data_IF_494356009016
#
_entry.id   IF_494356009016
#
_cell.length_a   1.000
_cell.length_b   1.000
_cell.length_c   1.000
_cell.angle_alpha   90.00
_cell.angle_beta   90.00
_cell.angle_gamma   90.00
#
_symmetry.space_group_name_H-M   'P 1'
#
loop_
_entity.id
_entity.type
_entity.pdbx_description
1 polymer ?
#
# COMPACT_ATOMS: atom_id res chain seq x y z
N UNK A 1 -66.71 -5.92 20.51
CA UNK A 1 -65.75 -7.28 21.27
C UNK A 1 -65.35 -8.10 19.83
N UNK A 2 -64.12 -7.82 19.39
CA UNK A 2 -62.93 -8.29 19.23
C UNK A 2 -61.85 -8.59 19.62
N UNK A 3 -61.05 -9.75 19.99
CA UNK A 3 -60.00 -9.21 20.34
C UNK A 3 -58.68 -9.29 19.25
N UNK A 4 -57.41 -8.09 19.48
CA UNK A 4 -56.66 -8.66 18.61
C UNK A 4 -56.15 -9.69 18.72
N UNK A 5 -55.41 -10.65 17.55
CA UNK A 5 -54.55 -12.09 17.40
C UNK A 5 -53.10 -11.43 17.91
N UNK A 6 -52.48 -12.05 18.65
CA UNK A 6 -50.95 -12.34 18.51
C UNK A 6 -50.64 -13.14 17.10
N UNK A 7 -49.60 -12.66 16.71
CA UNK A 7 -48.96 -13.66 15.98
C UNK A 7 -47.40 -13.04 16.52
N UNK A 8 -46.99 -13.99 17.49
CA UNK A 8 -45.93 -14.52 17.81
C UNK A 8 -45.91 -16.09 17.39
N UNK A 9 -45.60 -15.52 15.96
CA UNK A 9 -44.35 -16.77 15.50
C UNK A 9 -43.32 -17.20 15.75
N UNK A 10 -42.70 -18.59 16.51
CA UNK A 10 -41.82 -18.63 17.17
C UNK A 10 -40.20 -18.46 16.16
N UNK A 11 -39.32 -18.29 16.48
CA UNK A 11 -38.16 -18.14 15.95
C UNK A 11 -37.46 -19.40 14.76
N UNK A 12 -37.63 -20.48 15.92
CA UNK A 12 -37.63 -21.57 15.35
C UNK A 12 -38.62 -22.14 14.01
N UNK A 13 -39.60 -21.83 13.32
CA UNK A 13 -40.12 -21.77 12.28
C UNK A 13 -39.24 -21.16 10.87
N UNK A 14 -38.06 -19.44 11.70
CA UNK A 14 -37.70 -18.84 10.50
C UNK A 14 -36.79 -19.37 10.22
N UNK A 15 -36.05 -20.39 11.45
CA UNK A 15 -34.82 -21.19 10.88
C UNK A 15 -34.60 -22.38 10.09
N UNK A 16 -36.11 -22.65 10.63
CA UNK A 16 -36.13 -24.06 9.77
C UNK A 16 -36.58 -23.91 8.26
N UNK A 17 -37.04 -22.73 7.72
CA UNK A 17 -37.09 -22.30 6.45
C UNK A 17 -35.79 -21.65 5.42
N UNK A 18 -34.84 -21.15 6.33
CA UNK A 18 -33.88 -20.93 5.97
C UNK A 18 -32.81 -22.24 5.79
N UNK A 19 -32.74 -23.40 6.55
CA UNK A 19 -32.52 -24.12 6.36
C UNK A 19 -33.30 -25.13 4.89
N UNK A 20 -34.30 -25.40 4.62
CA UNK A 20 -34.86 -25.93 3.66
C UNK A 20 -34.49 -25.08 2.31
N UNK A 21 -34.50 -23.89 2.20
CA UNK A 21 -33.99 -23.18 0.80
C UNK A 21 -32.28 -23.55 0.63
N UNK A 22 -31.46 -24.13 1.43
CA UNK A 22 -30.05 -24.74 1.77
C UNK A 22 -30.03 -26.04 1.21
N UNK A 23 -30.18 -26.81 1.13
CA UNK A 23 -29.99 -28.24 1.11
C UNK A 23 -29.06 -28.76 1.71
N UNK A 24 -28.81 -28.85 3.09
CA UNK A 24 -27.85 -29.72 3.82
C UNK A 24 -27.97 -29.74 5.40
N UNK A 25 -27.80 -30.80 6.13
CA UNK A 25 -28.41 -30.97 7.80
C UNK A 25 -26.96 -29.85 8.39
N UNK A 26 -28.10 -28.96 8.70
CA UNK A 26 -26.95 -27.86 10.08
C UNK A 26 -27.26 -28.32 11.37
N UNK A 27 -26.07 -29.03 11.87
CA UNK A 27 -26.14 -29.28 13.48
C UNK A 27 -26.26 -27.88 14.55
N UNK A 28 -27.30 -27.71 14.72
CA UNK A 28 -27.53 -26.40 15.61
C UNK A 28 -26.89 -26.53 16.89
N UNK A 29 -25.95 -26.10 17.10
CA UNK A 29 -25.25 -25.33 18.29
C UNK A 29 -25.54 -23.92 18.76
N UNK A 30 -26.94 -23.60 19.99
CA UNK A 30 -27.41 -22.19 20.32
C UNK A 30 -26.68 -21.75 21.31
N UNK A 31 -25.58 -21.07 20.94
CA UNK A 31 -24.97 -20.07 22.10
C UNK A 31 -25.27 -18.80 21.93
N UNK A 32 -26.50 -18.46 22.52
CA UNK A 32 -27.27 -17.17 22.19
C UNK A 32 -27.08 -16.39 23.68
N UNK A 33 -25.90 -14.95 23.02
CA UNK A 33 -25.49 -13.99 24.11
C UNK A 33 -26.16 -12.62 23.26
N UNK A 34 -27.28 -12.19 23.67
CA UNK A 34 -28.36 -11.71 23.78
C UNK A 34 -28.03 -10.20 24.48
N UNK A 35 -27.61 -9.20 23.28
CA UNK A 35 -27.43 -8.04 23.60
C UNK A 35 -28.39 -7.10 23.76
N UNK A 36 -29.69 -6.48 24.26
CA UNK A 36 -30.22 -5.39 23.90
C UNK A 36 -29.88 -3.88 23.69
N UNK A 37 -29.89 -3.25 22.85
CA UNK A 37 -29.73 -1.75 23.18
C UNK A 37 -31.05 -0.60 23.06
N UNK A 38 -31.31 -0.21 23.65
CA UNK A 38 -32.45 0.43 23.51
C UNK A 38 -31.95 1.98 23.17
N UNK A 39 -31.91 2.56 22.08
CA UNK A 39 -32.00 3.85 21.98
C UNK A 39 -33.14 4.09 20.62
N UNK A 40 -33.96 5.40 21.30
CA UNK A 40 -34.93 5.64 21.02
C UNK A 40 -36.03 4.84 19.80
N UNK A 41 -37.23 4.40 20.36
CA UNK A 41 -38.35 3.68 18.72
C UNK A 41 -37.17 3.25 17.58
N UNK A 42 -36.18 2.30 17.84
CA UNK A 42 -35.89 1.58 16.97
C UNK A 42 -35.91 0.00 18.08
N UNK A 43 -36.49 -1.16 17.63
CA UNK A 43 -35.73 -2.28 17.93
C UNK A 43 -35.01 -2.44 16.82
N UNK A 44 -33.67 -3.02 17.70
CA UNK A 44 -32.85 -3.79 16.46
C UNK A 44 -32.54 -5.73 17.31
N UNK A 45 -33.15 -6.85 16.60
CA UNK A 45 -32.58 -7.82 16.93
C UNK A 45 -31.26 -8.60 16.46
N UNK A 46 -30.67 -9.04 17.02
CA UNK A 46 -29.30 -9.22 16.36
C UNK A 46 -29.32 -10.64 16.24
N UNK A 47 -29.18 -11.92 15.50
CA UNK A 47 -29.37 -13.30 15.29
C UNK A 47 -27.82 -13.56 14.64
N UNK A 48 -26.91 -14.28 15.11
CA UNK A 48 -25.38 -14.78 14.72
C UNK A 48 -26.11 -16.30 14.21
N UNK A 49 -25.66 -16.59 13.19
CA UNK A 49 -25.77 -18.00 13.11
C UNK A 49 -24.77 -18.85 12.32
N UNK A 50 -23.93 -19.53 12.95
CA UNK A 50 -23.02 -20.24 12.65
C UNK A 50 -23.25 -21.69 11.68
N UNK A 51 -23.25 -21.20 10.43
CA UNK A 51 -23.15 -22.50 9.37
C UNK A 51 -22.20 -23.34 9.24
N UNK A 52 -20.61 -22.92 9.65
CA UNK A 52 -19.75 -23.43 9.71
C UNK A 52 -18.40 -22.99 10.42
N UNK A 53 -17.75 -23.91 10.84
CA UNK A 53 -15.79 -23.27 11.33
C UNK A 53 -15.57 -21.97 10.70
N UNK A 54 -16.31 -21.23 9.48
CA UNK A 54 -15.10 -20.63 8.61
C UNK A 54 -16.45 -19.63 7.63
N UNK A 55 -17.70 -19.79 8.13
CA UNK A 55 -18.79 -18.98 7.73
C UNK A 55 -19.48 -18.38 8.45
N UNK A 56 -19.80 -17.79 8.93
CA UNK A 56 -20.80 -17.16 9.82
C UNK A 56 -22.08 -15.75 8.67
N UNK A 57 -23.59 -16.29 9.26
CA UNK A 57 -24.30 -15.44 8.69
C UNK A 57 -25.06 -14.70 9.70
N UNK A 58 -24.80 -13.07 9.68
CA UNK A 58 -25.67 -12.38 10.31
C UNK A 58 -27.22 -11.98 9.89
N UNK A 59 -28.01 -11.83 10.88
CA UNK A 59 -29.15 -11.41 10.49
C UNK A 59 -29.42 -10.44 11.82
N UNK A 60 -29.92 -8.84 11.13
CA UNK A 60 -29.61 -7.66 11.47
C UNK A 60 -31.36 -7.73 11.15
N UNK A 61 -32.59 -8.06 12.31
CA UNK A 61 -33.41 -6.95 11.42
C UNK A 61 -34.25 -6.20 12.70
N UNK A 62 -34.47 -5.21 12.02
CA UNK A 62 -34.74 -3.46 12.47
C UNK A 62 -36.22 -3.76 11.98
N UNK A 63 -37.23 -2.98 13.13
CA UNK A 63 -38.85 -2.67 12.73
C UNK A 63 -38.96 -0.97 12.62
N UNK A 64 -39.31 -0.28 12.08
CA UNK A 64 -39.12 0.87 11.84
C UNK A 64 -41.08 0.75 11.28
N UNK A 65 -42.03 1.57 11.97
CA UNK A 65 -43.61 1.76 11.60
C UNK A 65 -43.92 0.71 10.53
N UNK A 66 -43.80 -0.24 11.38
CA UNK A 66 -44.35 -1.44 11.48
C UNK A 66 -43.86 -2.18 10.00
N UNK A 67 -43.04 -2.00 9.25
CA UNK A 67 -42.07 -2.39 8.28
C UNK A 67 -40.55 -3.32 8.93
N UNK A 68 -40.91 -4.61 8.83
CA UNK A 68 -39.53 -5.58 9.04
C UNK A 68 -38.44 -5.57 8.14
N UNK A 69 -37.59 -5.13 8.09
CA UNK A 69 -35.97 -4.82 7.48
C UNK A 69 -35.61 -6.27 7.96
N UNK A 70 -35.14 -6.87 6.78
CA UNK A 70 -33.94 -7.87 6.73
C UNK A 70 -32.75 -7.62 6.39
N UNK A 71 -32.07 -7.49 6.77
CA UNK A 71 -30.22 -7.48 6.02
C UNK A 71 -29.13 -8.97 6.50
N UNK A 72 -29.29 -8.77 5.33
CA UNK A 72 -28.40 -10.92 5.56
C UNK A 72 -26.62 -10.76 5.35
N UNK A 73 -25.53 -10.68 5.98
CA UNK A 73 -24.54 -10.89 5.38
C UNK A 73 -23.67 -12.07 6.09
N UNK A 74 -23.51 -12.37 4.68
CA UNK A 74 -22.51 -13.42 4.95
C UNK A 74 -21.04 -13.14 4.53
N UNK A 75 -20.23 -13.66 5.84
CA UNK A 75 -18.67 -13.29 5.94
C UNK A 75 -17.81 -14.43 5.90
N UNK A 76 -17.37 -14.83 4.88
CA UNK A 76 -16.50 -15.75 4.18
C UNK A 76 -15.24 -15.62 4.74
N UNK A 77 -14.56 -16.27 6.11
CA UNK A 77 -12.99 -16.33 6.27
C UNK A 77 -12.76 -17.93 5.78
N UNK A 78 -11.53 -17.02 4.42
CA UNK A 78 -11.05 -17.54 4.40
C UNK A 78 -9.83 -18.29 5.22
N UNK A 79 -10.09 -19.14 6.09
CA UNK A 79 -9.13 -20.15 6.57
C UNK A 79 -8.53 -20.61 6.07
N UNK A 80 -7.79 -20.04 5.22
CA UNK A 80 -6.00 -20.77 4.35
C UNK A 80 -5.35 -20.21 5.69
N UNK A 81 -5.38 -21.46 6.83
CA UNK A 81 -3.74 -21.70 7.54
C UNK A 81 -2.87 -21.93 6.49
N UNK A 82 -2.18 -20.94 5.63
CA UNK A 82 -1.29 -21.30 4.73
C UNK A 82 -0.19 -22.18 5.88
N UNK A 83 -0.15 -23.62 5.60
CA UNK A 83 0.90 -23.90 6.72
C UNK A 83 2.25 -23.24 5.69
N UNK A 84 2.84 -21.91 5.95
CA UNK A 84 3.75 -21.81 5.82
C UNK A 84 4.87 -22.28 6.65
N UNK A 85 5.34 -23.18 6.52
CA UNK A 85 6.74 -22.77 7.31
C UNK A 85 7.23 -22.18 7.53
N UNK A 86 7.20 -21.74 9.31
CA UNK A 86 8.08 -20.62 9.91
C UNK A 86 9.26 -20.82 9.74
N UNK A 87 9.85 -20.57 8.57
CA UNK A 87 11.08 -20.17 7.57
C UNK A 87 11.76 -19.42 9.16
N UNK A 88 12.30 -19.55 10.31
CA UNK A 88 12.83 -18.60 11.27
C UNK A 88 13.99 -17.84 9.82
N UNK A 89 13.80 -17.02 9.22
CA UNK A 89 14.66 -16.64 7.81
C UNK A 89 15.26 -15.65 9.04
N UNK A 90 15.50 -15.33 10.11
CA UNK A 90 16.97 -14.76 10.14
C UNK A 90 18.50 -15.74 9.38
N UNK A 91 18.06 -15.69 8.23
CA UNK A 91 19.11 -16.53 7.63
C UNK A 91 20.33 -16.47 7.97
N UNK A 92 20.93 -17.28 8.86
CA UNK A 92 21.95 -17.41 8.93
C UNK A 92 23.25 -16.92 7.79
N UNK A 93 24.08 -16.20 7.73
CA UNK A 93 24.91 -15.89 6.69
C UNK A 93 26.18 -15.94 7.45
N UNK A 94 27.11 -17.50 6.84
CA UNK A 94 28.54 -17.44 7.12
C UNK A 94 29.69 -16.93 5.76
N UNK A 95 30.37 -15.73 6.04
CA UNK A 95 31.39 -15.14 4.95
C UNK A 95 32.49 -16.50 4.98
N UNK A 96 33.04 -17.14 3.86
CA UNK A 96 33.75 -17.85 3.74
C UNK A 96 34.83 -17.64 4.07
N UNK A 97 35.26 -17.07 5.49
CA UNK A 97 36.49 -16.71 5.89
C UNK A 97 37.60 -17.85 6.79
N UNK A 98 38.72 -18.16 6.43
CA UNK A 98 39.66 -18.91 6.86
C UNK A 98 39.64 -19.06 8.33
N UNK A 99 39.65 -17.79 8.95
CA UNK A 99 40.00 -17.54 10.34
C UNK A 99 38.30 -16.97 11.13
N UNK A 100 37.27 -16.98 10.32
CA UNK A 100 35.86 -16.73 11.18
C UNK A 100 35.26 -17.78 11.28
N UNK A 101 34.75 -19.39 12.10
CA UNK A 101 34.07 -19.69 12.08
C UNK A 101 32.58 -19.62 12.38
N UNK A 102 31.94 -18.08 12.60
CA UNK A 102 31.17 -17.45 13.55
C UNK A 102 30.35 -16.99 11.45
N UNK A 103 28.99 -16.22 11.80
CA UNK A 103 28.23 -16.00 11.00
C UNK A 103 28.61 -14.05 10.89
N UNK A 104 27.96 -13.53 9.51
CA UNK A 104 28.08 -12.34 10.18
C UNK A 104 27.22 -11.55 11.50
N UNK A 105 26.72 -12.10 12.24
CA UNK A 105 25.81 -11.71 13.09
C UNK A 105 26.69 -12.53 14.47
N UNK A 106 27.83 -13.14 14.39
CA UNK A 106 28.49 -14.01 15.36
C UNK A 106 27.84 -15.53 15.95
N UNK A 107 26.76 -15.70 15.25
CA UNK A 107 26.35 -16.97 15.41
C UNK A 107 27.50 -18.33 14.87
N UNK A 108 27.87 -19.02 15.88
CA UNK A 108 28.75 -20.17 15.67
C UNK A 108 28.34 -21.58 14.94
N UNK A 109 26.77 -21.83 14.45
CA UNK A 109 26.22 -22.84 13.94
C UNK A 109 25.75 -22.52 12.71
N UNK A 110 25.91 -21.70 12.31
CA UNK A 110 25.91 -21.03 10.88
C UNK A 110 26.45 -21.93 9.91
N UNK A 111 26.39 -23.06 9.10
CA UNK A 111 26.82 -23.81 8.15
C UNK A 111 26.30 -23.16 6.21
N UNK A 112 25.51 -21.96 6.09
CA UNK A 112 24.78 -21.57 4.98
C UNK A 112 25.98 -20.58 4.85
N UNK A 113 26.18 -20.28 3.41
CA UNK A 113 27.47 -19.29 3.27
C UNK A 113 26.66 -17.89 2.84
N UNK A 114 26.91 -16.78 3.05
CA UNK A 114 26.54 -15.80 2.21
C UNK A 114 26.33 -15.15 0.95
N UNK A 115 25.40 -15.00 0.49
CA UNK A 115 24.68 -14.75 -0.88
C UNK A 115 26.18 -13.81 -1.74
N UNK A 116 26.47 -14.31 -2.55
CA UNK A 116 27.48 -13.28 -3.15
C UNK A 116 26.77 -11.93 -3.86
N UNK A 117 27.14 -10.91 -3.65
CA UNK A 117 26.77 -9.70 -4.46
C UNK A 117 26.89 -9.77 -5.96
N UNK A 118 25.66 -10.39 -6.55
CA UNK A 118 25.20 -9.89 -7.66
C UNK A 118 25.31 -8.55 -8.76
N UNK A 119 25.48 -8.67 -9.78
CA UNK A 119 25.78 -7.67 -10.81
C UNK A 119 24.38 -7.07 -10.81
N UNK A 120 23.89 -5.54 -10.80
CA UNK A 120 22.76 -4.46 -10.95
C UNK A 120 21.40 -5.77 -12.03
N UNK A 121 20.67 -5.55 -11.71
CA UNK A 121 19.58 -6.28 -12.70
C UNK A 121 19.24 -5.73 -13.46
N UNK A 122 19.80 -6.65 -15.34
CA UNK A 122 20.15 -5.67 -16.21
C UNK A 122 19.24 -4.75 -16.59
N UNK A 123 17.13 -5.03 -16.13
CA UNK A 123 16.32 -4.86 -16.80
C UNK A 123 16.19 -3.19 -15.60
N UNK A 124 17.13 -3.31 -14.58
CA UNK A 124 17.03 -1.88 -13.73
C UNK A 124 17.66 -1.12 -14.17
N UNK A 125 19.56 -0.96 -14.98
CA UNK A 125 20.24 -0.60 -15.20
C UNK A 125 19.68 0.69 -16.39
N UNK A 126 19.69 1.87 -15.79
CA UNK A 126 19.53 2.72 -17.20
C UNK A 126 21.07 2.49 -17.87
N UNK A 127 21.40 2.10 -19.29
CA UNK A 127 22.43 2.03 -20.18
C UNK A 127 23.71 2.68 -20.05
N UNK A 128 25.18 2.55 -19.25
CA UNK A 128 26.44 2.98 -19.55
C UNK A 128 27.19 4.82 -19.27
N UNK A 129 27.42 4.58 -18.44
CA UNK A 129 27.88 6.13 -18.19
C UNK A 129 29.27 6.32 -19.48
N UNK A 130 29.70 5.65 -20.07
CA UNK A 130 30.67 5.85 -21.37
C UNK A 130 30.00 6.06 -22.69
N UNK A 131 28.98 6.36 -22.39
CA UNK A 131 28.14 6.82 -24.07
C UNK A 131 28.11 8.08 -24.09
N UNK A 132 29.09 8.38 -25.13
CA UNK A 132 29.44 9.58 -25.83
C UNK A 132 28.31 10.73 -26.22
N UNK A 133 28.85 11.84 -25.79
CA UNK A 133 27.35 13.15 -26.38
C UNK A 133 26.71 12.81 -27.28
N UNK A 134 26.74 12.25 -28.10
CA UNK A 134 25.68 12.57 -29.15
C UNK A 134 24.96 11.03 -29.59
N UNK A 135 24.44 10.79 -29.02
CA UNK A 135 22.73 9.99 -29.28
C UNK A 135 21.66 10.87 -28.63
N UNK A 136 20.78 11.59 -29.25
CA UNK A 136 19.62 12.06 -28.58
C UNK A 136 18.06 10.85 -28.87
N UNK A 137 18.44 10.09 -28.01
CA UNK A 137 17.88 8.63 -27.67
C UNK A 137 17.24 8.68 -26.29
N UNK A 138 16.17 9.04 -26.15
CA UNK A 138 15.75 9.34 -24.85
C UNK A 138 16.13 8.26 -23.75
N UNK A 139 17.02 8.94 -22.78
CA UNK A 139 17.29 8.07 -21.70
C UNK A 139 16.27 8.33 -20.66
N UNK A 140 15.62 7.29 -21.33
CA UNK A 140 14.44 7.36 -19.96
C UNK A 140 14.44 6.94 -18.72
N UNK A 141 14.36 7.66 -17.74
CA UNK A 141 15.20 7.69 -15.87
C UNK A 141 13.97 6.33 -15.38
N UNK A 142 14.21 5.63 -14.43
CA UNK A 142 13.33 5.00 -13.79
C UNK A 142 12.65 5.44 -12.38
N UNK A 143 11.42 5.03 -12.66
CA UNK A 143 10.34 5.17 -11.49
C UNK A 143 10.66 3.51 -11.07
N UNK A 144 10.38 3.32 -9.43
CA UNK A 144 10.15 2.15 -8.70
C UNK A 144 8.70 2.36 -7.98
N UNK A 145 7.93 1.00 -8.03
CA UNK A 145 6.45 1.01 -7.05
C UNK A 145 7.37 -0.40 -6.25
N UNK A 146 6.85 -1.07 -5.21
CA UNK A 146 7.53 -2.31 -4.54
C UNK A 146 6.34 -2.48 -3.69
N UNK A 147 5.97 -3.92 -4.47
CA UNK A 147 5.12 -4.80 -3.45
C UNK A 147 5.61 -5.87 -2.69
N UNK A 148 5.15 -5.91 -1.58
CA UNK A 148 6.03 -6.69 -0.53
C UNK A 148 4.98 -7.61 0.26
N UNK A 149 3.99 -7.85 -0.08
CA UNK A 149 3.22 -9.08 0.67
C UNK A 149 3.42 -10.16 0.43
N UNK A 150 4.29 -10.51 -0.83
CA UNK A 150 4.46 -11.70 -1.35
C UNK A 150 3.34 -12.50 -2.60
N UNK A 151 2.51 -11.94 -2.56
CA UNK A 151 1.40 -12.06 -3.57
C UNK A 151 1.77 -12.35 -5.14
N UNK A 152 2.39 -10.83 -5.43
CA UNK A 152 2.94 -11.19 -7.48
C UNK A 152 1.64 -10.49 -7.90
N UNK A 153 0.83 -9.84 -7.06
CA UNK A 153 -0.47 -9.31 -7.24
C UNK A 153 -0.72 -7.51 -7.05
N UNK A 154 -1.20 -7.12 -8.15
CA UNK A 154 -1.44 -5.71 -7.96
C UNK A 154 -3.42 -5.90 -7.43
N UNK A 155 -4.10 -5.11 -6.42
CA UNK A 155 -5.38 -4.82 -6.87
C UNK A 155 -5.54 -3.67 -7.46
N UNK A 156 -6.72 -3.18 -8.08
CA UNK A 156 -6.98 -2.23 -8.73
C UNK A 156 -6.58 -0.81 -8.18
N UNK A 157 -6.33 -0.89 -6.81
CA UNK A 157 -6.25 0.62 -6.66
C UNK A 157 -4.97 0.61 -6.45
N UNK A 158 -3.74 -0.04 -6.63
CA UNK A 158 -2.73 -0.47 -6.51
C UNK A 158 -2.41 -0.29 -7.89
N UNK A 159 -3.04 -1.47 -9.01
CA UNK A 159 -2.61 -1.05 -10.41
C UNK A 159 -3.16 0.22 -10.84
N UNK A 160 -3.96 1.06 -10.97
CA UNK A 160 -4.41 2.26 -10.86
C UNK A 160 -3.22 3.37 -10.14
N UNK A 161 -2.29 3.40 -9.30
CA UNK A 161 -1.69 4.16 -9.02
C UNK A 161 -0.18 4.24 -10.22
N UNK A 162 -0.05 2.28 -10.56
CA UNK A 162 1.29 2.28 -11.22
C UNK A 162 0.61 2.87 -12.37
N UNK A 163 -0.54 2.93 -13.29
CA UNK A 163 -1.58 3.48 -14.49
C UNK A 163 -1.09 4.70 -14.43
N UNK A 164 -1.23 5.30 -13.10
CA UNK A 164 -1.39 7.04 -13.57
C UNK A 164 -0.25 7.06 -13.67
N UNK A 165 1.05 7.00 -12.94
CA UNK A 165 2.52 7.39 -12.85
C UNK A 165 3.11 6.87 -14.23
N UNK A 166 2.87 5.87 -15.06
CA UNK A 166 2.77 5.20 -16.54
C UNK A 166 2.39 6.44 -17.44
N UNK A 167 1.07 6.63 -17.78
CA UNK A 167 0.39 7.45 -18.39
C UNK A 167 1.15 9.09 -18.18
N UNK A 168 1.19 9.51 -17.08
CA UNK A 168 1.59 11.02 -17.45
C UNK A 168 2.80 11.37 -17.22
N UNK A 169 3.97 9.91 -17.28
CA UNK A 169 5.35 10.45 -17.05
C UNK A 169 5.86 9.48 -18.54
N UNK A 170 5.40 9.32 -20.02
CA UNK A 170 6.18 8.39 -20.88
C UNK A 170 7.59 8.13 -20.89
N UNK A 171 8.27 9.33 -20.37
CA UNK A 171 9.80 8.98 -20.61
C UNK A 171 10.24 8.60 -19.38
N UNK A 172 10.06 8.21 -18.24
CA UNK A 172 10.26 7.29 -17.06
C UNK A 172 9.74 5.60 -17.76
N UNK A 173 11.08 4.83 -17.37
CA UNK A 173 10.26 3.66 -17.06
C UNK A 173 9.46 2.55 -15.57
N UNK A 174 8.94 2.71 -15.68
CA UNK A 174 8.52 2.22 -14.57
C UNK A 174 8.13 0.36 -14.18
N UNK A 175 9.20 0.41 -13.39
CA UNK A 175 9.50 -0.81 -12.92
C UNK A 175 8.16 -1.02 -11.27
N UNK A 176 7.76 -2.25 -11.67
CA UNK A 176 6.93 -2.82 -9.90
C UNK A 176 7.29 -4.03 -9.95
N UNK A 177 8.12 -3.72 -8.98
CA UNK A 177 9.21 -4.99 -8.18
C UNK A 177 8.37 -5.90 -7.18
N UNK A 178 8.71 -7.10 -7.50
CA UNK A 178 7.52 -7.65 -6.39
C UNK A 178 8.67 -8.24 -5.53
N UNK A 179 8.13 -8.40 -4.50
CA UNK A 179 9.68 -8.93 -3.39
C UNK A 179 9.12 -10.50 -3.16
N UNK A 180 9.98 -11.38 -3.13
CA UNK A 180 10.35 -12.90 -2.97
C UNK A 180 9.09 -13.30 -3.62
N UNK A 181 7.76 -12.99 -5.00
CA UNK A 181 6.82 -13.40 -5.26
C UNK A 181 6.91 -13.84 -6.52
N UNK A 182 6.40 -14.67 -6.96
CA UNK A 182 6.00 -15.33 -8.55
C UNK A 182 5.22 -14.35 -8.55
N UNK A 183 5.41 -13.29 -10.12
CA UNK A 183 4.23 -12.48 -10.70
C UNK A 183 3.58 -13.38 -11.60
N UNK A 184 2.04 -12.93 -10.96
CA UNK A 184 0.54 -14.04 -11.66
C UNK A 184 0.51 -12.78 -12.77
N UNK A 185 1.02 -12.89 -13.85
CA UNK A 185 1.24 -12.43 -15.04
C UNK A 185 -0.32 -12.54 -15.76
N UNK A 186 -1.20 -13.41 -15.21
CA UNK A 186 -2.71 -13.82 -16.04
C UNK A 186 -3.80 -13.13 -15.03
N UNK A 187 -3.38 -11.85 -14.39
CA UNK A 187 -3.91 -11.19 -13.07
C UNK A 187 -4.45 -10.21 -14.22
N UNK A 188 -6.09 -9.70 -14.18
CA UNK A 188 -6.24 -9.00 -15.90
C UNK A 188 -5.94 -7.25 -15.30
N UNK A 189 -5.41 -6.79 -13.90
CA UNK A 189 -4.38 -5.95 -13.73
C UNK A 189 -3.34 -5.65 -14.48
N UNK A 190 -2.53 -6.69 -14.39
CA UNK A 190 -1.29 -6.81 -14.73
C UNK A 190 -1.37 -6.67 -16.38
N UNK A 191 -1.98 -7.60 -16.84
CA UNK A 191 -2.32 -7.62 -18.08
C UNK A 191 -2.51 -6.47 -18.51
N UNK A 192 -3.78 -5.90 -18.02
CA UNK A 192 -3.99 -4.25 -18.80
C UNK A 192 -3.18 -3.65 -18.67
N UNK A 193 -2.21 -3.12 -17.70
CA UNK A 193 -1.12 -2.55 -17.80
C UNK A 193 0.25 -2.41 -18.78
N UNK A 194 0.64 -4.07 -18.54
CA UNK A 194 1.62 -4.25 -20.01
C UNK A 194 1.31 -4.12 -21.35
N UNK A 195 -0.11 -4.42 -21.56
CA UNK A 195 -1.08 -3.98 -22.79
C UNK A 195 -1.05 -2.75 -23.35
N UNK A 196 -1.08 -1.67 -22.55
CA UNK A 196 -1.60 -0.35 -22.54
C UNK A 196 -0.56 0.43 -22.08
N UNK A 197 0.30 0.11 -21.48
CA UNK A 197 1.76 1.32 -21.13
C UNK A 197 3.43 0.01 -21.51
N UNK A 198 3.74 0.67 -22.75
CA UNK A 198 5.23 0.43 -23.42
C UNK A 198 6.50 0.41 -22.19
N UNK A 199 6.13 1.11 -20.98
CA UNK A 199 6.80 1.31 -20.28
C UNK A 199 6.92 1.19 -18.89
N UNK A 200 5.88 0.34 -19.19
CA UNK A 200 5.77 -0.71 -17.54
C UNK A 200 6.63 -1.73 -17.26
N UNK A 201 7.34 -2.14 -16.29
CA UNK A 201 8.14 -3.54 -16.60
C UNK A 201 7.70 -3.86 -14.75
N UNK A 202 7.54 -5.02 -15.15
CA UNK A 202 6.92 -6.53 -13.93
C UNK A 202 8.51 -7.10 -13.54
N UNK A 203 9.39 -7.04 -12.34
CA UNK A 203 10.35 -7.43 -11.72
C UNK A 203 9.73 -8.35 -10.51
N UNK A 204 10.58 -9.60 -10.55
CA UNK A 204 10.28 -10.44 -9.31
C UNK A 204 11.95 -10.19 -8.91
N UNK A 205 11.73 -9.93 -7.49
CA UNK A 205 12.96 -9.47 -6.41
C UNK A 205 13.18 -10.70 -6.03
N UNK A 206 14.73 -11.41 -6.08
CA UNK A 206 14.93 -12.11 -4.63
C UNK A 206 15.53 -11.53 -3.42
N UNK A 207 14.69 -10.98 -2.34
CA UNK A 207 15.23 -9.99 -1.62
C UNK A 207 16.65 -10.79 -0.57
N UNK A 208 17.45 -11.65 -0.81
CA UNK A 208 18.37 -12.07 0.00
C UNK A 208 19.87 -11.39 -1.31
N UNK A 209 19.18 -11.60 -2.60
CA UNK A 209 20.20 -11.60 -3.33
C UNK A 209 20.37 -9.81 -3.70
N UNK A 210 19.18 -9.09 -3.00
CA UNK A 210 19.25 -8.00 -3.30
C UNK A 210 19.41 -7.51 -1.88
N UNK A 211 19.96 -7.91 -0.46
CA UNK A 211 20.38 -7.69 0.38
C UNK A 211 22.11 -7.50 0.14
N UNK A 212 21.86 -8.11 -0.60
CA UNK A 212 23.72 -9.24 -0.55
C UNK A 212 25.17 -8.07 -0.58
N UNK A 213 26.09 -7.74 -0.23
CA UNK A 213 26.83 -6.70 -0.11
C UNK A 213 26.69 -5.56 0.22
N UNK A 214 25.03 -5.40 0.44
CA UNK A 214 24.87 -4.01 0.62
C UNK A 214 24.96 -3.47 2.78
N UNK A 215 24.71 -2.06 2.63
CA UNK A 215 24.69 -1.62 4.27
C UNK A 215 23.90 -2.34 4.76
N UNK A 216 22.40 -2.60 4.33
CA UNK A 216 21.12 -3.21 4.67
C UNK A 216 21.74 -4.86 4.90
N UNK A 217 22.82 -5.83 4.59
CA UNK A 217 22.72 -6.87 4.62
C UNK A 217 22.93 -7.35 6.35
N UNK A 218 23.81 -6.93 7.12
CA UNK A 218 23.88 -6.73 8.60
C UNK A 218 22.70 -7.01 9.21
N UNK A 219 21.63 -6.05 9.01
CA UNK A 219 20.04 -5.37 9.41
C UNK A 219 19.24 -6.75 8.98
N UNK A 220 19.31 -7.14 8.14
CA UNK A 220 18.56 -8.40 7.22
C UNK A 220 19.14 -9.97 7.61
N UNK A 221 19.91 -9.98 7.77
CA UNK A 221 20.39 -11.31 8.68
C UNK A 221 20.20 -11.37 10.35
N UNK A 222 20.96 -10.22 10.56
CA UNK A 222 21.18 -9.77 12.07
C UNK A 222 20.20 -9.37 13.02
N UNK A 223 19.16 -8.97 12.78
CA UNK A 223 17.93 -8.61 13.63
C UNK A 223 16.73 -9.19 13.62
N UNK A 224 15.77 -9.30 14.68
CA UNK A 224 14.51 -9.68 14.29
C UNK A 224 13.53 -9.07 13.37
N UNK A 225 13.80 -8.34 12.08
CA UNK A 225 12.97 -7.41 11.50
C UNK A 225 11.55 -8.32 11.02
N UNK A 226 11.47 -9.70 10.79
CA UNK A 226 10.29 -10.39 10.20
C UNK A 226 9.70 -10.67 11.32
N UNK A 227 9.90 -10.27 13.07
CA UNK A 227 8.64 -10.21 13.77
C UNK A 227 8.43 -9.01 13.66
N UNK A 228 7.36 -8.68 14.74
CA UNK A 228 6.14 -7.84 14.70
C UNK A 228 5.45 -7.20 14.08
N UNK A 229 4.05 -6.58 13.98
CA UNK A 229 3.18 -6.39 13.47
C UNK A 229 3.82 -5.34 12.02
N UNK A 230 4.86 -4.94 12.00
CA UNK A 230 5.28 -3.57 10.96
C UNK A 230 6.12 -4.25 10.04
N UNK A 231 6.71 -6.03 10.13
CA UNK A 231 7.81 -6.47 9.23
C UNK A 231 7.66 -5.74 7.64
N UNK A 232 6.13 -6.12 7.18
CA UNK A 232 6.24 -5.65 5.82
C UNK A 232 6.12 -4.56 5.48
N UNK A 233 6.06 -3.68 6.08
CA UNK A 233 6.08 -1.81 6.13
C UNK A 233 7.60 -2.06 6.41
N UNK A 234 8.51 -2.51 7.48
CA UNK A 234 9.75 -1.66 7.77
C UNK A 234 10.49 -2.67 6.17
N UNK A 235 9.96 -3.87 5.24
CA UNK A 235 10.34 -4.39 4.10
C UNK A 235 10.57 -3.25 3.47
N UNK A 236 9.44 -2.98 3.37
CA UNK A 236 8.90 -1.90 1.79
C UNK A 236 9.92 -0.41 2.47
N UNK A 237 10.14 0.00 3.53
CA UNK A 237 10.83 1.29 4.13
C UNK A 237 12.30 0.90 3.56
N UNK A 238 12.75 -0.66 4.02
CA UNK A 238 14.39 -0.70 3.19
C UNK A 238 14.72 -0.96 1.88
N UNK A 239 13.82 -1.23 1.59
CA UNK A 239 13.81 -1.90 0.03
C UNK A 239 13.82 -0.25 -1.04
N UNK A 240 13.06 0.68 -0.39
CA UNK A 240 12.83 1.87 -1.50
C UNK A 240 13.94 2.49 -1.22
N UNK A 241 14.53 2.89 -0.05
CA UNK A 241 15.85 3.49 0.06
C UNK A 241 16.97 2.61 -0.69
N UNK A 242 17.21 1.29 -0.77
CA UNK A 242 18.10 0.41 -1.25
C UNK A 242 17.89 0.43 -3.24
N UNK A 243 16.66 0.71 -3.11
CA UNK A 243 16.22 0.75 -4.91
C UNK A 243 16.97 1.92 -5.57
N UNK A 244 16.27 2.93 -4.74
CA UNK A 244 16.91 4.54 -5.20
C UNK A 244 18.47 4.59 -5.10
N UNK A 245 19.16 4.30 -4.36
CA UNK A 245 20.68 4.05 -3.93
C UNK A 245 21.60 3.67 -5.01
N UNK A 246 20.18 2.19 -5.46
CA UNK A 246 21.18 1.46 -6.16
C UNK A 246 20.91 1.68 -8.46
N UNK A 247 20.19 2.30 -8.00
CA UNK A 247 19.59 2.42 -9.05
C UNK A 247 19.37 3.80 -9.68
N UNK A 248 19.32 4.91 -8.91
CA UNK A 248 18.45 6.27 -8.88
C UNK A 248 17.04 6.33 -9.51
N UNK A 249 17.23 7.56 -9.60
CA UNK A 249 15.46 8.08 -10.16
C UNK A 249 14.17 7.76 -8.97
N UNK A 250 13.04 7.49 -9.26
CA UNK A 250 12.06 7.83 -8.71
C UNK A 250 11.77 6.61 -7.68
N UNK A 251 10.97 6.81 -6.60
CA UNK A 251 10.31 5.72 -6.17
C UNK A 251 8.54 6.49 -5.45
N UNK A 252 7.80 5.75 -5.59
CA UNK A 252 6.48 6.33 -5.39
C UNK A 252 5.99 4.30 -4.50
N UNK A 253 4.86 4.94 -3.45
CA UNK A 253 4.28 4.04 -3.07
C UNK A 253 2.88 3.78 -3.55
N UNK A 254 2.77 2.33 -3.59
CA UNK A 254 1.28 1.99 -4.67
C UNK A 254 0.20 2.88 -4.11
N UNK A 255 -0.04 3.65 -3.33
CA UNK A 255 -1.16 4.40 -3.29
C UNK A 255 -1.35 6.21 -3.15
N UNK A 256 0.00 5.95 -4.15
CA UNK A 256 0.05 7.36 -5.13
C UNK A 256 -0.25 7.63 -5.79
N UNK A 257 -1.52 8.16 -6.39
CA UNK A 257 -2.00 8.62 -7.63
C UNK A 257 -1.39 9.69 -8.25
N UNK A 258 -0.95 9.53 -9.59
CA UNK A 258 -0.16 10.57 -10.30
C UNK A 258 -1.20 11.28 -10.92
N UNK A 259 -0.77 12.88 -11.16
CA UNK A 259 -1.79 13.39 -11.85
C UNK A 259 -1.24 14.18 -12.73
N UNK A 260 0.30 14.27 -13.13
CA UNK A 260 0.67 15.43 -13.94
C UNK A 260 2.03 14.57 -14.10
N UNK A 261 3.36 15.26 -14.84
CA UNK A 261 4.84 14.93 -15.17
C UNK A 261 5.28 14.85 -13.69
N UNK A 262 6.22 14.17 -13.36
CA UNK A 262 6.55 14.46 -11.83
C UNK A 262 8.46 14.83 -12.22
N UNK A 263 8.86 14.50 -13.81
CA UNK A 263 10.43 14.48 -14.15
C UNK A 263 11.38 15.89 -14.35
N UNK A 264 10.47 17.22 -13.96
CA UNK A 264 11.02 18.21 -12.95
C UNK A 264 11.84 18.47 -12.18
N UNK A 265 11.47 17.48 -11.11
CA UNK A 265 11.73 17.52 -9.93
C UNK A 265 12.98 16.57 -9.94
N UNK A 266 13.81 17.00 -9.02
CA UNK A 266 14.95 15.89 -8.59
C UNK A 266 15.56 15.62 -7.14
N UNK A 267 16.38 15.48 -6.98
CA UNK A 267 16.90 14.98 -5.84
C UNK A 267 15.82 15.46 -4.72
N UNK A 268 14.61 14.73 -4.22
CA UNK A 268 13.59 15.13 -3.25
C UNK A 268 12.81 14.26 -2.17
N UNK A 269 12.45 14.70 -1.72
CA UNK A 269 11.13 14.03 -0.55
C UNK A 269 9.75 15.01 -0.81
N UNK A 270 8.83 14.11 -0.49
CA UNK A 270 7.17 15.32 -0.15
C UNK A 270 7.26 15.41 1.73
N UNK A 271 6.94 16.75 1.70
CA UNK A 271 6.15 16.80 3.12
C UNK A 271 4.77 16.09 3.16
N UNK A 272 4.73 15.56 4.38
CA UNK A 272 2.90 14.83 4.82
C UNK A 272 2.27 15.51 5.05
N UNK A 273 2.98 17.20 6.39
CA UNK A 273 3.01 18.04 7.23
C UNK A 273 3.59 19.47 7.19
N UNK A 274 2.86 20.10 7.73
CA UNK A 274 3.98 21.24 8.43
C UNK A 274 4.99 20.99 8.72
N UNK A 275 5.38 20.02 9.32
CA UNK A 275 5.66 19.34 10.52
C UNK A 275 6.91 18.01 9.54
N UNK A 276 6.01 17.29 9.22
CA UNK A 276 7.17 16.08 8.83
C UNK A 276 7.18 15.61 6.87
N UNK A 277 8.35 15.07 7.13
CA UNK A 277 8.48 14.75 5.84
C UNK A 277 7.71 13.05 5.60
N UNK A 278 8.22 12.52 4.40
CA UNK A 278 7.54 10.77 4.38
C UNK A 278 8.18 10.31 3.26
N UNK A 279 8.52 9.21 3.36
CA UNK A 279 9.66 8.40 2.28
C UNK A 279 9.02 8.09 1.48
N UNK A 280 7.32 8.26 1.24
CA UNK A 280 6.42 7.32 0.20
C UNK A 280 6.39 8.33 -1.10
N UNK A 281 7.62 8.78 -1.48
CA UNK A 281 7.44 9.37 -2.74
C UNK A 281 9.10 10.35 -2.67
N UNK A 282 9.71 9.72 -3.52
CA UNK A 282 11.30 10.07 -2.92
C UNK A 282 11.81 10.35 -4.96
N UNK A 283 12.71 11.19 -5.27
CA UNK A 283 13.55 11.21 -6.13
C UNK A 283 15.24 11.21 -5.80
N UNK A 284 16.05 10.67 -6.08
CA UNK A 284 17.07 10.72 -6.00
C UNK A 284 18.52 9.85 -6.94
N UNK A 285 19.54 10.92 -7.30
CA UNK A 285 20.56 10.79 -8.26
C UNK A 285 21.02 9.24 -8.01
N UNK A 286 21.29 8.27 -8.61
CA UNK A 286 22.58 7.61 -8.60
C UNK A 286 23.52 7.30 -7.53
N UNK A 287 23.44 6.52 -6.05
CA UNK A 287 24.43 6.52 -4.94
C UNK A 287 24.44 8.08 -4.14
N UNK A 288 23.42 8.64 -4.57
CA UNK A 288 22.69 9.87 -3.83
C UNK A 288 23.27 9.82 -2.02
N UNK A 289 23.97 11.31 -1.48
CA UNK A 289 24.41 10.85 -0.35
C UNK A 289 23.77 10.65 0.90
N UNK A 290 22.64 11.69 0.87
CA UNK A 290 21.43 11.75 1.78
C UNK A 290 20.69 10.18 1.51
N UNK A 291 20.83 9.66 0.74
CA UNK A 291 19.91 8.30 0.78
C UNK A 291 20.99 7.51 1.29
N UNK A 292 22.38 7.85 1.15
CA UNK A 292 22.99 6.47 1.60
C UNK A 292 23.44 6.59 3.09
N UNK A 293 23.31 8.39 3.59
CA UNK A 293 23.24 8.50 5.23
C UNK A 293 22.22 7.73 5.79
N UNK A 294 20.76 7.83 4.90
CA UNK A 294 19.73 7.24 5.57
C UNK A 294 19.27 6.05 5.48
N UNK A 295 20.10 4.90 4.61
CA UNK A 295 21.08 4.17 4.71
C UNK A 295 21.11 3.58 6.03
N UNK A 296 22.29 4.19 6.46
CA UNK A 296 22.93 4.28 7.49
C UNK A 296 22.47 4.28 8.68
N UNK A 297 21.68 5.33 8.93
CA UNK A 297 21.11 5.84 10.05
C UNK A 297 19.34 4.37 10.17
N UNK A 298 19.07 4.04 8.82
CA UNK A 298 18.36 2.50 8.81
C UNK A 298 18.95 1.81 9.96
N UNK A 299 20.19 1.60 9.53
CA UNK A 299 20.21 -0.17 9.84
C UNK A 299 20.74 0.26 11.51
N UNK A 300 20.79 1.49 12.09
CA UNK A 300 22.13 1.83 13.60
C UNK A 300 20.60 2.03 13.98
N UNK A 301 19.84 2.71 13.94
CA UNK A 301 18.78 3.31 14.36
C UNK A 301 17.11 2.43 14.19
N UNK A 302 16.99 1.33 13.62
CA UNK A 302 16.34 0.34 13.41
C UNK A 302 15.54 -0.07 14.76
N UNK A 303 13.81 0.44 14.37
CA UNK A 303 12.74 -0.10 15.43
C UNK A 303 11.91 -1.12 15.11
N UNK A 304 12.11 -2.05 15.05
CA UNK A 304 10.60 -2.61 15.11
C UNK A 304 9.21 -2.83 15.53
N UNK A 305 9.22 -2.49 16.63
CA UNK A 305 8.38 -1.97 17.36
C UNK A 305 7.66 -0.70 16.85
N UNK A 306 7.84 0.55 16.41
CA UNK A 306 7.33 2.03 16.00
C UNK A 306 7.14 1.71 14.61
N UNK A 307 5.91 2.02 14.13
CA UNK A 307 5.76 2.19 12.68
C UNK A 307 6.47 3.17 11.91
N UNK A 308 6.40 4.14 12.21
CA UNK A 308 7.16 5.11 11.66
C UNK A 308 8.64 5.43 11.69
N UNK A 309 9.12 4.87 12.88
CA UNK A 309 10.97 4.98 13.02
C UNK A 309 11.82 4.88 12.04
N UNK A 310 11.27 3.76 11.04
CA UNK A 310 11.80 2.97 9.89
C UNK A 310 11.54 4.09 8.16
N UNK A 311 10.61 4.81 8.51
CA UNK A 311 10.42 5.05 7.33
C UNK A 311 10.01 6.94 7.36
N UNK A 312 9.14 7.50 7.89
CA UNK A 312 8.80 8.92 7.71
C UNK A 312 9.80 9.51 8.85
N UNK A 313 9.43 9.23 10.22
CA UNK A 313 10.63 9.67 11.19
C UNK A 313 12.11 9.71 10.95
N UNK A 314 12.65 8.20 10.19
CA UNK A 314 13.52 8.21 9.63
C UNK A 314 14.33 9.91 8.80
N UNK A 315 13.48 10.09 7.59
CA UNK A 315 13.80 10.37 6.43
C UNK A 315 13.88 11.89 7.16
N UNK A 316 13.34 12.27 7.89
CA UNK A 316 12.99 13.38 8.68
C UNK A 316 14.58 13.90 9.96
N UNK A 317 14.70 12.92 10.39
CA UNK A 317 16.05 12.74 11.41
C UNK A 317 17.12 12.98 10.57
N UNK A 318 17.15 12.22 9.48
CA UNK A 318 18.66 12.54 8.65
C UNK A 318 18.53 13.62 8.17
N UNK A 319 17.27 14.23 7.37
CA UNK A 319 17.60 15.72 6.93
C UNK A 319 17.52 16.59 8.11
N UNK A 320 17.34 16.28 9.32
CA UNK A 320 17.26 17.24 10.36
C UNK A 320 19.32 17.68 10.52
N UNK A 321 19.65 16.57 10.08
CA UNK A 321 21.17 16.62 10.68
C UNK A 321 21.80 17.03 9.17
N UNK A 322 21.25 17.06 8.08
CA UNK A 322 21.97 17.00 7.12
C UNK A 322 21.60 18.76 6.67
N UNK A 323 20.75 19.07 6.63
CA UNK A 323 20.23 21.15 6.41
C UNK A 323 20.72 21.49 7.84
N UNK A 324 21.40 20.98 8.83
CA UNK A 324 21.48 21.78 9.76
C UNK A 324 19.92 22.79 10.07
N UNK A 325 19.19 21.86 10.45
CA UNK A 325 17.56 22.63 10.66
C UNK A 325 16.57 21.70 11.48
N UNK A 326 16.12 22.27 12.57
CA UNK A 326 15.37 21.66 13.50
C UNK A 326 13.53 21.29 12.84
N UNK A 327 13.40 22.19 11.98
CA UNK A 327 11.90 21.96 11.66
C UNK A 327 12.02 22.20 9.93
N UNK A 328 10.89 22.11 9.13
CA UNK A 328 10.48 21.63 8.37
C UNK A 328 10.55 23.16 7.09
N UNK A 329 10.27 24.40 7.54
CA UNK A 329 10.17 25.77 7.20
C UNK A 329 11.55 26.32 7.15
N UNK A 330 12.60 25.46 7.78
CA UNK A 330 14.20 26.25 7.70
C UNK A 330 14.99 25.49 7.04
N UNK A 331 14.40 24.23 6.36
CA UNK A 331 15.00 22.96 5.25
C UNK A 331 15.29 24.16 3.75
N UNK A 332 15.62 24.84 3.83
CA UNK A 332 15.66 25.35 2.46
C UNK A 332 17.24 24.67 1.24
N UNK A 333 16.95 24.67 0.27
CA UNK A 333 17.53 23.96 -0.63
C UNK A 333 19.38 24.25 -0.94
N UNK A 334 19.51 25.44 -0.20
CA UNK A 334 21.07 25.20 -0.23
C UNK A 334 21.37 24.57 1.13
N UNK A 335 20.91 25.13 2.31
CA UNK A 335 21.26 24.28 3.51
C UNK A 335 21.22 23.42 3.29
N UNK A 336 20.08 22.27 2.59
CA UNK A 336 19.94 20.95 2.34
C UNK A 336 20.64 20.20 1.36
N UNK A 337 22.38 21.29 1.13
CA UNK A 337 22.80 20.51 -0.04
C UNK A 337 22.64 20.39 -1.49
N UNK A 338 21.51 21.09 -2.51
CA UNK A 338 20.74 20.58 -3.46
C UNK A 338 19.90 19.62 -2.88
N UNK A 339 19.34 19.35 -1.72
CA UNK A 339 18.28 18.24 -1.67
C UNK A 339 16.95 19.27 -1.13
N UNK A 340 15.56 18.78 -2.03
CA UNK A 340 14.78 19.53 -2.43
C UNK A 340 13.83 18.79 -1.17
N UNK A 341 12.83 19.71 -0.61
CA UNK A 341 11.50 19.08 0.40
C UNK A 341 10.35 19.62 -0.95
N UNK A 342 10.01 19.28 -1.26
CA UNK A 342 8.68 19.35 -1.61
C UNK A 342 7.28 19.75 -0.74
N UNK A 343 6.11 20.75 -1.01
CA UNK A 343 5.48 21.21 0.30
C UNK A 343 4.52 20.38 -0.05
N UNK A 344 3.55 19.69 1.11
CA UNK A 344 2.46 19.10 1.58
C UNK A 344 2.04 19.07 0.38
N UNK A 345 1.38 19.87 -0.44
CA UNK A 345 0.27 19.98 -1.37
C UNK A 345 0.80 19.28 -2.38
N UNK A 346 2.11 19.19 -3.19
CA UNK A 346 2.61 17.89 -3.91
C UNK A 346 1.95 17.05 -4.45
N UNK A 347 2.11 16.11 -3.32
CA UNK A 347 1.56 14.82 -3.22
C UNK A 347 0.56 14.35 -1.70
N UNK A 348 0.69 15.36 -0.79
CA UNK A 348 -0.40 14.55 0.20
C UNK A 348 -1.64 15.70 0.50
N UNK A 349 -2.08 16.32 -1.19
CA UNK A 349 -3.21 17.34 -0.57
C UNK A 349 -4.50 17.62 0.24
N UNK A 350 -4.69 15.99 0.55
CA UNK A 350 -5.26 15.68 1.51
C UNK A 350 -4.61 14.82 2.52
N UNK A 351 -4.74 15.64 3.67
CA UNK A 351 -4.10 15.47 5.19
C UNK A 351 -4.44 13.53 5.83
N UNK A 352 -3.63 13.11 6.03
CA UNK A 352 -4.36 11.81 6.49
C UNK A 352 -5.37 11.84 7.61
N UNK A 353 -5.65 12.81 8.33
CA UNK A 353 -7.01 12.79 9.53
C UNK A 353 -8.18 12.98 8.22
N UNK A 354 -8.27 13.23 7.02
CA UNK A 354 -8.84 13.67 6.37
C UNK A 354 -8.90 12.85 5.15
N UNK A 355 -8.17 12.01 5.48
CA UNK A 355 -8.13 11.10 4.29
C UNK A 355 -9.46 10.05 3.69
N UNK A 356 -11.27 10.40 4.42
CA UNK A 356 -12.26 10.57 4.34
C UNK A 356 -12.65 10.89 3.25
N UNK A 357 -12.23 12.01 2.88
CA UNK A 357 -12.97 13.29 2.09
C UNK A 357 -12.45 13.10 0.34
N UNK A 358 -11.89 11.42 0.82
CA UNK A 358 -11.59 10.84 -0.68
C UNK A 358 -12.39 9.99 -0.86
N UNK A 359 -12.94 9.81 -0.14
CA UNK A 359 -13.85 8.66 -0.50
C UNK A 359 -15.34 8.55 0.11
N UNK A 360 -15.88 9.86 0.40
CA UNK A 360 -17.26 10.41 0.91
C UNK A 360 -17.92 10.90 -0.04
N UNK A 361 -18.97 10.11 0.01
CA UNK A 361 -20.26 10.88 -1.20
C UNK A 361 -19.94 12.44 -1.42
N UNK A 362 -19.67 13.03 -2.15
CA UNK A 362 -20.45 14.72 -2.35
C UNK A 362 -22.15 14.40 -2.17
N UNK A 363 -22.97 14.46 -1.07
CA UNK A 363 -23.99 15.21 -0.51
C UNK A 363 -24.42 16.24 -1.47
N UNK A 364 -24.15 16.35 -2.45
CA UNK A 364 -24.50 17.57 -2.83
C UNK A 364 -25.49 17.64 -4.38
N UNK A 365 -27.05 17.80 -3.80
CA UNK A 365 -27.99 17.37 -4.61
C UNK A 365 -27.26 17.67 -6.61
N UNK A 366 -27.94 16.66 -7.14
CA UNK A 366 -27.39 16.88 -8.60
C UNK A 366 -29.26 17.74 -8.88
N UNK A 367 -28.68 19.19 -8.89
CA UNK A 367 -29.85 19.99 -9.46
C UNK A 367 -28.83 20.18 -10.24
N UNK A 368 -29.27 19.63 -11.90
CA UNK A 368 -29.15 19.57 -13.49
C UNK A 368 -29.00 20.81 -13.88
N UNK A 369 -28.28 22.18 -13.08
CA UNK A 369 -28.19 23.58 -14.05
C UNK A 369 -27.12 23.66 -13.92
N UNK A 370 -25.93 23.47 -12.92
CA UNK A 370 -24.61 23.68 -12.60
C UNK A 370 -23.88 22.56 -13.73
N UNK A 371 -23.49 23.12 -14.65
CA UNK A 371 -22.64 22.46 -15.68
C UNK A 371 -20.92 22.88 -15.38
N UNK A 372 -20.97 23.27 -14.04
CA UNK A 372 -19.63 23.30 -13.50
C UNK A 372 -19.44 22.10 -12.66
N UNK A 373 -18.35 21.13 -12.95
CA UNK A 373 -17.58 20.53 -12.26
C UNK A 373 -17.02 21.01 -10.96
N UNK A 374 -17.56 20.82 -9.96
CA UNK A 374 -17.82 21.70 -8.47
C UNK A 374 -15.94 21.13 -8.02
N UNK A 375 -15.03 22.17 -8.40
CA UNK A 375 -13.60 21.98 -8.54
C UNK A 375 -13.62 21.05 -6.89
N UNK A 376 -12.40 20.45 -6.70
CA UNK A 376 -11.91 19.67 -5.66
C UNK A 376 -11.40 20.87 -5.29
N UNK A 377 -11.20 21.37 -3.60
CA UNK A 377 -10.36 22.82 -3.60
C UNK A 377 -9.09 22.52 -3.79
N UNK A 378 -9.04 21.37 -3.08
CA UNK A 378 -7.11 21.01 -3.09
C UNK A 378 -6.52 20.51 -3.93
N UNK A 379 -7.51 20.49 -5.43
CA UNK A 379 -6.65 19.38 -6.62
C UNK A 379 -6.76 20.92 -7.44
N UNK A 380 -5.19 21.73 -7.30
CA UNK A 380 -4.83 22.83 -7.72
C UNK A 380 -3.66 22.53 -8.92
N UNK A 381 -2.84 23.26 -9.21
CA UNK A 381 -1.59 23.28 -10.59
C UNK A 381 -0.50 23.01 -9.61
N UNK A 382 -0.89 22.63 -8.34
CA UNK A 382 0.53 22.57 -7.79
C UNK A 382 0.21 21.21 -6.82
N UNK A 383 -0.64 20.62 -7.18
CA UNK A 383 -0.59 18.89 -7.30
C UNK A 383 -0.19 17.87 -8.12
N UNK A 384 0.91 17.54 -7.55
CA UNK A 384 2.28 16.51 -8.67
C UNK A 384 1.03 15.06 -8.79
N UNK A 385 0.74 14.46 -7.36
CA UNK A 385 0.15 13.39 -7.27
C UNK A 385 -0.74 13.49 -5.52
N UNK A 386 -0.84 12.64 -5.78
CA UNK A 386 -2.16 12.08 -4.35
C UNK A 386 -1.79 10.78 -3.67
N UNK A 387 -1.89 11.22 -2.22
CA UNK A 387 -1.66 10.01 -1.44
C UNK A 387 -2.80 9.64 -0.67
N UNK A 388 -3.03 8.33 -1.35
CA UNK A 388 -5.00 8.36 -0.87
C UNK A 388 -4.64 6.93 0.52
N UNK A 389 -3.28 6.93 1.19
CA UNK A 389 -3.65 6.43 2.64
C UNK A 389 -3.96 5.01 2.70
N UNK A 390 -3.69 4.27 2.23
CA UNK A 390 -4.34 2.79 2.37
C UNK A 390 -4.05 2.06 3.45
N UNK A 391 -2.82 2.79 3.96
CA UNK A 391 -3.34 2.30 5.71
C UNK A 391 -4.61 2.44 6.52
N UNK A 392 -5.12 3.50 6.04
CA UNK A 392 -6.72 4.06 7.01
C UNK A 392 -7.21 3.74 5.66
N UNK A 393 -7.38 3.54 4.25
CA UNK A 393 -8.26 3.71 3.78
C UNK A 393 -8.67 2.57 2.66
N UNK A 394 -7.69 1.52 3.05
CA UNK A 394 -7.94 -0.21 2.15
C UNK A 394 -9.06 -0.76 2.60
N UNK A 395 -10.08 -0.13 3.73
CA UNK A 395 -11.16 -0.74 3.73
C UNK A 395 -12.66 -0.10 3.68
N UNK A 396 -12.42 1.47 2.72
CA UNK A 396 -13.06 1.91 2.32
C UNK A 396 -13.61 1.74 1.01
N UNK A 397 -14.66 1.23 0.94
CA UNK A 397 -15.53 0.72 -0.57
C UNK A 397 -15.18 2.27 -1.39
N UNK A 398 -14.71 1.66 -2.72
CA UNK A 398 -14.85 2.61 -3.86
C UNK A 398 -16.32 2.12 -4.84
N UNK A 399 -17.25 2.88 -5.02
CA UNK A 399 -18.58 2.51 -5.94
C UNK A 399 -18.36 2.97 -6.91
N UNK A 400 -18.15 2.39 -8.42
CA UNK A 400 -17.94 3.46 -9.27
C UNK A 400 -18.89 4.16 -10.12
N UNK A 401 -20.02 3.86 -10.18
CA UNK A 401 -21.15 5.33 -9.96
C UNK A 401 -21.28 6.22 -9.12
N UNK A 402 -20.60 6.41 -7.77
CA UNK A 402 -20.06 7.45 -6.98
C UNK A 402 -19.62 8.91 -7.28
N UNK A 403 -19.80 9.95 -7.05
CA UNK A 403 -19.35 11.06 -6.86
C UNK A 403 -18.16 11.46 -6.17
N UNK A 404 -17.32 10.32 -5.61
CA UNK A 404 -16.23 10.40 -4.87
C UNK A 404 -15.19 10.73 -5.86
N UNK A 405 -14.55 11.98 -4.82
CA UNK A 405 -13.15 12.07 -5.26
C UNK A 405 -12.11 11.20 -5.72
N UNK A 406 -11.65 10.17 -4.86
CA UNK A 406 -11.04 8.86 -5.50
C UNK A 406 -11.58 8.34 -7.10
N UNK A 407 -12.90 8.59 -7.19
CA UNK A 407 -13.07 7.68 -8.36
C UNK A 407 -13.16 9.05 -9.36
N UNK A 408 -12.79 9.93 -9.36
CA UNK A 408 -12.82 11.46 -10.34
C UNK A 408 -11.10 11.39 -10.65
N UNK A 409 -10.57 10.92 -9.54
CA UNK A 409 -9.12 10.51 -9.87
C UNK A 409 -8.55 9.29 -10.81
N UNK A 410 -9.26 8.37 -10.15
CA UNK A 410 -9.30 7.21 -11.13
C UNK A 410 -9.59 6.83 -12.52
N UNK A 411 -10.92 7.43 -12.68
CA UNK A 411 -11.08 7.85 -14.00
C UNK A 411 -10.36 8.82 -15.20
N UNK A 412 -10.09 9.47 -14.48
CA UNK A 412 -9.14 10.53 -15.11
C UNK A 412 -7.75 10.46 -15.46
N UNK A 413 -7.20 9.44 -14.57
CA UNK A 413 -5.45 9.09 -14.72
C UNK A 413 -5.19 7.86 -14.56
N UNK A 414 -6.26 6.69 -14.04
CA UNK A 414 -5.97 5.42 -14.64
C UNK A 414 -7.21 4.87 -15.21
N UNK A 415 -7.40 5.18 -16.45
CA UNK A 415 -8.55 4.95 -17.04
C UNK A 415 -8.55 3.72 -17.33
N UNK A 416 -7.69 2.46 -17.89
CA UNK A 416 -7.78 1.62 -18.25
C UNK A 416 -7.97 0.26 -16.84
N UNK A 417 -7.22 0.31 -15.81
CA UNK A 417 -7.56 0.24 -14.74
C UNK A 417 -8.70 0.19 -14.60
N UNK A 418 -9.54 1.66 -14.45
CA UNK A 418 -10.85 2.24 -13.48
C UNK A 418 -11.65 1.06 -14.62
N UNK A 419 -11.59 1.13 -16.04
CA UNK A 419 -12.65 0.54 -16.67
C UNK A 419 -12.61 -1.30 -16.39
N UNK A 420 -11.66 -2.09 -15.94
CA UNK A 420 -11.87 -3.16 -15.84
C UNK A 420 -12.15 -3.44 -14.54
N UNK A 421 -11.88 -2.59 -13.05
CA UNK A 421 -12.09 -2.48 -12.11
C UNK A 421 -13.94 -3.03 -11.40
N UNK A 422 -14.12 -3.92 -11.11
CA UNK A 422 -15.77 -3.87 -10.49
C UNK A 422 -16.56 -3.12 -10.05
N UNK A 423 -17.80 -3.11 -9.93
CA UNK A 423 -18.82 -1.99 -9.57
C UNK A 423 -18.50 -1.30 -7.95
N UNK A 424 -17.97 -2.51 -7.27
CA UNK A 424 -17.17 -2.01 -5.49
C UNK A 424 -15.83 -2.54 -5.97
N UNK A 425 -14.48 -1.76 -5.54
CA UNK A 425 -13.55 -2.59 -5.65
C UNK A 425 -12.54 -1.75 -4.23
#
# INVERSE_FOLDING_TARGET
MRTPRDINQPISHLILNVCYLWNRKCLAHSSSSFRQLTLGRLFAKFLVVVISSSTFCFIISSQLNNILYLQFRVQRYWLVTPTVSIDHRATCCRQQSINQPEDICGRSNCTLPCKEPRNPIPQLVNDDPTRSQHSSQDNKENAFFIETTGNGALNYRQACAVESLALHNPNLTVHVLFADATINSSLDTLETLVKNYANVQFVSLNVDDYMAGTLMDHWYHCTDWRNGSYHVNNLSNALRLLTVYKYGGYYFDLDIISLRPVTYYRNFVAAESDKHVNNGVIHADLKNSLIETTIKDFVVNFRPDVWGNNGPALIFRVLQKWCNADNLKTMEYINCRGFNILPESSFHPVHFDKMKELFAHQLTAINETDNETKSISWLTEKVIGVHTWNKLSKDEPIYKNATHAYNRLARDHCPYIFSISPEIF
#
